data_IF_962458095830
#
_entry.id   IF_962458095830
#
_cell.length_a   1.000
_cell.length_b   1.000
_cell.length_c   1.000
_cell.angle_alpha   90.00
_cell.angle_beta   90.00
_cell.angle_gamma   90.00
#
_symmetry.space_group_name_H-M   'P 1'
#
loop_
_entity.id
_entity.type
_entity.pdbx_description
1 polymer ?
#
# COMPACT_ATOMS: atom_id res chain seq x y z
N UNK A 1 -12.54 13.41 -17.25
CA UNK A 1 -11.28 13.08 -16.42
C UNK A 1 -9.85 14.22 -16.18
N UNK A 2 -10.44 14.91 -14.84
CA UNK A 2 -9.81 15.49 -14.06
C UNK A 2 -8.43 14.89 -13.15
N UNK A 3 -8.80 14.13 -12.46
CA UNK A 3 -7.73 12.83 -11.54
C UNK A 3 -6.96 12.53 -11.63
N UNK A 4 -6.71 11.94 -12.98
CA UNK A 4 -5.25 11.51 -13.09
C UNK A 4 -4.36 12.06 -12.80
N UNK A 5 -4.04 13.88 -13.03
CA UNK A 5 -2.89 14.01 -12.38
C UNK A 5 -2.71 14.79 -10.78
N UNK A 6 -4.10 14.60 -10.51
CA UNK A 6 -4.23 14.44 -8.71
C UNK A 6 -3.44 13.09 -8.42
N UNK A 7 -4.10 12.12 -8.71
CA UNK A 7 -3.25 10.83 -8.38
C UNK A 7 -1.52 10.75 -8.66
N UNK A 8 -1.06 11.30 -10.14
CA UNK A 8 0.02 10.76 -9.70
C UNK A 8 0.71 11.97 -9.40
N UNK A 9 0.16 13.52 -8.36
CA UNK A 9 0.84 14.19 -7.81
C UNK A 9 1.23 13.79 -6.39
N UNK A 10 0.06 12.96 -5.83
CA UNK A 10 -0.44 12.07 -4.36
C UNK A 10 0.41 10.83 -4.52
N UNK A 11 0.74 10.14 -5.19
CA UNK A 11 1.67 9.32 -5.41
C UNK A 11 3.39 9.61 -5.62
N UNK A 12 3.55 10.72 -6.06
CA UNK A 12 4.89 11.31 -5.75
C UNK A 12 5.35 11.54 -4.65
N UNK A 13 3.87 12.46 -4.04
CA UNK A 13 4.06 13.41 -2.42
C UNK A 13 4.33 12.11 -1.40
N UNK A 14 3.23 11.18 -1.87
CA UNK A 14 3.77 9.74 -0.62
C UNK A 14 5.32 9.19 -0.91
N UNK A 15 5.70 9.38 -2.06
CA UNK A 15 7.03 8.69 -2.04
C UNK A 15 8.29 9.44 -1.71
N UNK A 16 8.25 10.74 -2.26
CA UNK A 16 9.05 11.68 -1.09
C UNK A 16 9.05 11.84 -0.05
N UNK A 17 7.54 11.96 0.77
CA UNK A 17 7.77 11.77 2.36
C UNK A 17 8.05 10.58 2.84
N UNK A 18 8.03 9.34 2.30
CA UNK A 18 8.95 7.81 2.48
C UNK A 18 9.82 8.25 2.29
N UNK A 19 10.53 9.06 1.39
CA UNK A 19 12.13 9.20 1.84
C UNK A 19 12.30 9.69 2.66
N UNK A 20 11.83 11.23 2.99
CA UNK A 20 12.36 11.87 3.90
C UNK A 20 12.08 11.44 4.84
N UNK A 21 10.84 10.91 5.60
CA UNK A 21 10.82 10.41 6.45
C UNK A 21 11.60 8.69 7.19
N UNK A 22 11.90 8.37 5.98
CA UNK A 22 12.66 7.48 6.40
C UNK A 22 14.07 7.64 6.72
N UNK A 23 14.48 8.76 6.36
CA UNK A 23 16.34 9.62 6.35
C UNK A 23 16.12 9.74 7.64
N UNK A 24 14.65 10.63 7.91
CA UNK A 24 14.59 11.16 9.33
C UNK A 24 14.63 10.23 10.41
N UNK A 25 14.03 9.29 10.47
CA UNK A 25 13.32 8.78 11.44
C UNK A 25 14.37 7.56 11.95
N UNK A 26 15.25 6.94 10.50
CA UNK A 26 15.74 5.35 10.27
C UNK A 26 17.50 6.09 10.54
N UNK A 27 17.91 7.05 9.89
CA UNK A 27 19.11 7.58 10.02
C UNK A 27 19.82 7.04 8.55
N UNK A 28 20.82 6.97 8.30
CA UNK A 28 21.70 7.10 6.74
C UNK A 28 22.19 5.87 7.04
N UNK A 29 21.74 4.63 8.35
CA UNK A 29 21.60 3.16 8.26
C UNK A 29 20.90 2.38 7.26
N UNK A 30 21.61 1.36 6.08
CA UNK A 30 20.68 0.50 5.58
C UNK A 30 19.87 -0.13 6.67
N UNK A 31 18.52 -0.07 6.27
CA UNK A 31 17.77 -0.74 7.18
C UNK A 31 17.49 -2.35 5.90
N UNK A 32 17.98 -3.35 6.54
CA UNK A 32 17.67 -4.72 6.25
C UNK A 32 16.71 -5.83 6.89
N UNK A 33 15.69 -5.46 5.76
CA UNK A 33 14.58 -7.40 6.06
C UNK A 33 15.47 -8.18 5.91
N UNK A 34 15.46 -8.80 6.93
CA UNK A 34 15.66 -10.18 6.27
C UNK A 34 15.53 -11.15 5.59
N UNK A 35 15.96 -11.83 5.10
CA UNK A 35 15.78 -12.89 3.58
C UNK A 35 14.52 -13.96 3.87
N UNK A 36 14.42 -14.63 5.43
CA UNK A 36 12.94 -14.97 5.12
C UNK A 36 11.85 -14.01 5.39
N UNK A 37 12.15 -12.91 5.74
CA UNK A 37 11.17 -11.50 5.50
C UNK A 37 10.88 -11.39 4.11
N UNK A 38 11.67 -10.93 2.86
CA UNK A 38 11.56 -10.95 1.83
C UNK A 38 11.18 -11.86 0.62
N UNK A 39 11.43 -13.09 0.97
CA UNK A 39 10.85 -14.52 0.37
C UNK A 39 9.26 -14.17 0.77
N UNK A 40 9.07 -14.61 2.25
CA UNK A 40 7.36 -14.26 2.78
C UNK A 40 6.67 -13.00 1.72
N UNK A 41 7.55 -11.88 1.48
CA UNK A 41 6.91 -10.69 1.11
C UNK A 41 6.65 -11.03 -0.64
N UNK A 42 7.52 -11.50 -0.85
CA UNK A 42 7.47 -11.82 -2.55
C UNK A 42 6.16 -12.81 -2.52
N UNK A 43 6.27 -13.66 -1.67
CA UNK A 43 5.49 -14.91 -2.20
C UNK A 43 3.56 -14.77 -1.77
N UNK A 44 3.63 -13.96 -0.19
CA UNK A 44 2.80 -13.11 0.02
C UNK A 44 1.99 -12.39 -0.85
N UNK A 45 2.65 -10.95 -1.50
CA UNK A 45 2.41 -10.43 -2.52
C UNK A 45 1.43 -11.02 -4.20
N UNK A 46 2.45 -11.98 -4.14
CA UNK A 46 1.82 -12.78 -5.17
C UNK A 46 0.77 -13.70 -5.32
N UNK A 47 0.84 -13.93 -3.84
CA UNK A 47 -0.65 -15.25 -3.15
C UNK A 47 -1.25 -13.88 -3.53
N UNK A 48 -1.62 -12.90 -3.04
CA UNK A 48 -2.54 -11.44 -2.89
C UNK A 48 -2.62 -11.13 -4.05
N UNK A 49 -2.38 -10.97 -5.04
CA UNK A 49 -2.49 -10.36 -6.33
C UNK A 49 -3.28 -11.46 -7.33
N UNK A 50 -3.11 -12.99 -6.87
CA UNK A 50 -3.59 -14.00 -7.58
C UNK A 50 -5.16 -13.95 -6.97
N UNK A 51 -5.23 -13.62 -5.75
CA UNK A 51 -6.54 -13.58 -5.03
C UNK A 51 -7.64 -12.59 -5.46
N UNK A 52 -6.73 -11.20 -6.00
CA UNK A 52 -7.55 -10.25 -6.26
C UNK A 52 -7.66 -10.16 -7.54
N UNK A 53 -6.29 -10.67 -8.75
CA UNK A 53 -7.01 -10.91 -9.85
C UNK A 53 -8.05 -11.78 -10.03
N UNK A 54 -8.61 -12.69 -9.11
CA UNK A 54 -9.53 -13.78 -9.50
C UNK A 54 -11.19 -13.38 -8.95
N UNK A 55 -11.01 -12.79 -7.71
CA UNK A 55 -12.16 -12.16 -7.46
C UNK A 55 -12.67 -11.11 -8.55
N UNK A 56 -11.62 -9.95 -9.36
CA UNK A 56 -11.64 -9.05 -9.85
C UNK A 56 -12.45 -9.68 -11.35
N UNK A 57 -11.88 -10.52 -12.27
CA UNK A 57 -12.36 -11.31 -13.19
C UNK A 57 -13.70 -11.89 -12.79
N UNK A 58 -14.03 -12.77 -11.91
CA UNK A 58 -15.19 -13.89 -11.46
C UNK A 58 -16.57 -12.33 -11.49
N UNK A 59 -16.20 -11.23 -10.73
CA UNK A 59 -16.85 -10.00 -10.40
C UNK A 59 -17.07 -9.25 -11.31
N UNK A 60 -16.25 -8.99 -12.32
CA UNK A 60 -15.96 -8.22 -13.38
C UNK A 60 -17.36 -6.71 -14.00
N UNK A 61 -18.18 -7.98 -14.48
CA UNK A 61 -19.22 -7.18 -14.87
C UNK A 61 -20.09 -6.50 -13.59
N UNK A 62 -20.41 -7.27 -12.34
CA UNK A 62 -20.34 -6.39 -11.21
C UNK A 62 -19.76 -5.21 -11.04
N UNK A 63 -18.21 -5.27 -10.62
CA UNK A 63 -17.36 -4.15 -9.90
C UNK A 63 -17.41 -3.15 -10.67
N UNK A 64 -17.20 -3.69 -12.21
CA UNK A 64 -17.27 -1.74 -13.23
C UNK A 64 -18.23 -1.71 -13.61
N UNK A 65 -20.03 -2.16 -13.78
CA UNK A 65 -20.93 -1.19 -13.54
C UNK A 65 -21.35 -0.48 -12.01
N UNK A 66 -20.83 -0.73 -10.83
CA UNK A 66 -21.11 0.11 -10.02
C UNK A 66 -19.81 0.71 -9.22
N UNK A 67 -19.42 2.33 -9.89
CA UNK A 67 -18.45 2.46 -8.91
C UNK A 67 -17.99 2.37 -7.73
N UNK A 68 -19.10 2.60 -7.11
CA UNK A 68 -18.64 1.88 -5.84
C UNK A 68 -18.14 0.76 -5.06
N UNK A 69 -18.45 0.19 -5.60
CA UNK A 69 -18.00 -1.32 -5.83
C UNK A 69 -16.87 -1.40 -5.79
N UNK A 70 -15.95 -0.85 -7.17
CA UNK A 70 -14.86 -0.48 -7.47
C UNK A 70 -14.14 0.11 -6.71
N UNK A 71 -14.59 1.15 -6.26
CA UNK A 71 -13.82 2.00 -4.81
C UNK A 71 -13.38 1.34 -3.87
N UNK A 72 -15.01 0.54 -3.29
CA UNK A 72 -14.64 -0.33 -2.17
C UNK A 72 -13.36 -1.57 -2.60
N UNK A 73 -13.20 -2.29 -3.65
CA UNK A 73 -12.72 -3.18 -4.07
C UNK A 73 -10.88 -2.77 -3.97
N UNK A 74 -11.07 -1.49 -4.33
CA UNK A 74 -8.98 -1.00 -4.26
C UNK A 74 -9.20 -0.35 -3.00
N UNK A 75 -9.92 -0.09 -2.18
CA UNK A 75 -9.65 0.02 -1.00
C UNK A 75 -9.06 -0.85 0.05
N UNK A 76 -10.15 -1.92 -0.25
CA UNK A 76 -9.62 -3.12 0.77
C UNK A 76 -8.46 -4.08 -0.30
N UNK A 77 -7.94 -3.89 -1.37
CA UNK A 77 -6.84 -4.41 -1.57
C UNK A 77 -5.56 -3.76 -0.82
N UNK A 78 -5.28 -2.39 -1.32
CA UNK A 78 -4.84 -1.29 -0.59
C UNK A 78 -4.41 -1.46 1.16
N UNK A 79 -5.61 -1.84 1.45
CA UNK A 79 -5.78 -2.34 3.03
C UNK A 79 -4.71 -3.44 3.37
N UNK A 80 -5.43 -4.72 2.94
CA UNK A 80 -5.23 -6.10 3.04
C UNK A 80 -3.01 -5.84 2.46
N UNK A 81 -2.32 -5.37 1.00
CA UNK A 81 -1.52 -5.20 1.37
C UNK A 81 -0.43 -4.73 1.65
N UNK A 82 -1.09 -3.63 2.26
CA UNK A 82 -0.15 -2.72 3.04
C UNK A 82 -0.41 -3.05 4.95
N UNK A 83 -1.22 -3.35 5.61
CA UNK A 83 -1.33 -4.66 6.52
C UNK A 83 -0.23 -5.53 6.47
N UNK A 84 -0.45 -6.54 5.36
CA UNK A 84 0.34 -7.72 5.43
C UNK A 84 2.49 -6.87 4.96
N UNK A 85 2.85 -5.90 4.43
CA UNK A 85 3.91 -5.46 4.51
C UNK A 85 4.02 -5.16 5.92
N UNK A 86 3.22 -4.56 6.40
CA UNK A 86 3.93 -3.98 7.75
C UNK A 86 4.29 -4.95 9.04
N UNK A 87 3.21 -5.79 8.28
CA UNK A 87 3.44 -7.09 9.53
C UNK A 87 4.81 -7.91 8.91
N UNK A 88 5.05 -7.68 7.82
CA UNK A 88 6.62 -8.25 7.59
C UNK A 88 6.93 -7.23 8.20
N UNK A 89 7.45 -6.05 7.81
CA UNK A 89 8.59 -5.21 8.44
C UNK A 89 8.17 -5.19 9.88
N UNK A 90 7.07 -5.24 10.76
CA UNK A 90 7.46 -5.46 12.15
C UNK A 90 8.21 -7.10 12.23
N UNK A 91 8.13 -7.75 11.91
CA UNK A 91 8.47 -9.11 12.27
C UNK A 91 9.86 -9.38 11.91
N UNK A 92 10.26 -8.75 10.48
CA UNK A 92 11.19 -8.99 10.22
C UNK A 92 12.59 -7.83 9.99
N UNK A 93 12.11 -7.26 9.98
CA UNK A 93 13.39 -5.67 9.76
C UNK A 93 14.23 -5.66 11.10
N UNK A 94 15.73 -5.67 11.09
CA UNK A 94 16.53 -4.98 11.72
C UNK A 94 16.21 -4.09 12.49
N UNK A 95 15.58 -3.23 12.43
CA UNK A 95 15.42 -1.68 12.28
C UNK A 95 13.74 -1.75 12.76
N UNK A 96 13.19 -1.55 14.07
CA UNK A 96 11.65 -1.35 14.32
C UNK A 96 11.37 0.13 13.68
N UNK A 97 12.08 0.85 13.66
CA UNK A 97 11.80 2.31 13.30
C UNK A 97 11.22 2.09 12.05
N UNK A 98 11.94 0.98 11.16
CA UNK A 98 11.18 1.31 9.95
C UNK A 98 9.73 0.81 9.97
N UNK A 99 8.82 -0.04 10.95
CA UNK A 99 7.77 -0.24 11.13
C UNK A 99 6.87 1.00 11.43
N UNK A 100 7.55 1.94 12.07
CA UNK A 100 6.86 3.30 12.34
C UNK A 100 6.58 3.84 10.98
N UNK A 101 7.73 3.99 9.92
CA UNK A 101 7.58 4.87 9.19
C UNK A 101 6.59 4.11 8.00
N UNK A 102 6.51 3.04 8.42
CA UNK A 102 5.43 2.22 7.27
C UNK A 102 3.86 2.54 7.86
N UNK A 103 3.87 2.39 8.48
CA UNK A 103 2.65 2.74 9.42
C UNK A 103 2.12 4.25 9.23
N UNK A 104 2.46 5.44 9.59
CA UNK A 104 2.63 6.02 8.89
C UNK A 104 2.36 6.30 7.42
N UNK A 105 2.74 6.26 6.74
CA UNK A 105 2.96 6.53 5.42
C UNK A 105 1.54 5.58 4.95
N UNK A 106 1.34 4.35 5.50
CA UNK A 106 0.67 3.65 4.68
C UNK A 106 -0.95 4.20 5.43
N UNK A 107 -0.79 4.69 6.66
CA UNK A 107 -2.61 5.47 6.93
C UNK A 107 -3.00 6.63 6.11
N UNK A 108 -1.40 7.68 5.81
CA UNK A 108 -1.59 8.42 4.99
C UNK A 108 -1.97 8.22 3.77
N UNK A 109 -1.31 6.83 2.97
CA UNK A 109 -1.94 6.77 1.64
C UNK A 109 -3.22 6.52 1.40
N UNK A 110 -3.63 5.45 2.81
CA UNK A 110 -5.04 5.16 2.59
C UNK A 110 -5.92 6.28 2.82
N UNK A 111 -5.62 7.03 4.24
CA UNK A 111 -6.45 8.39 3.63
C UNK A 111 -6.63 9.14 2.58
N UNK A 112 -5.85 9.67 2.21
CA UNK A 112 -5.46 10.12 0.94
C UNK A 112 -6.52 9.47 -0.18
N UNK A 113 -5.81 8.14 -0.23
CA UNK A 113 -6.72 7.59 -1.78
C UNK A 113 -8.12 7.52 -0.93
N UNK A 114 -8.63 7.51 0.08
CA UNK A 114 -10.17 7.85 0.73
C UNK A 114 -10.41 8.91 0.26
N UNK A 115 -9.79 9.70 0.90
CA UNK A 115 -10.62 11.47 0.07
C UNK A 115 -10.75 11.50 -1.68
N UNK A 116 -9.35 11.02 -2.47
CA UNK A 116 -9.89 10.78 -3.57
C UNK A 116 -10.83 9.73 -4.38
N UNK A 117 -11.47 9.29 -3.30
CA UNK A 117 -12.42 8.31 -3.66
C UNK A 117 -13.89 9.09 -3.05
N UNK A 118 -13.55 9.72 -2.13
CA UNK A 118 -15.13 10.15 -1.44
C UNK A 118 -15.50 11.79 -2.37
N UNK A 119 -14.51 12.45 -2.98
CA UNK A 119 -14.71 13.32 -3.79
C UNK A 119 -15.11 13.29 -4.88
N UNK A 120 -16.64 13.70 -4.89
CA UNK A 120 -16.84 13.83 -6.24
C UNK A 120 -17.08 14.30 -7.76
#
# INVERSE_FOLDING_TARGET
MPNSSMISFIVLFIVLLKSILSRLIIGPEKTEIREEGKKLQWWGLILFAIICLGVFFYYYDYIYSNTIVLKMFWISFLAITGAFNFFIEWKYSSNRKQCIVTAIIFTLAALLVAIVIYEP
#
